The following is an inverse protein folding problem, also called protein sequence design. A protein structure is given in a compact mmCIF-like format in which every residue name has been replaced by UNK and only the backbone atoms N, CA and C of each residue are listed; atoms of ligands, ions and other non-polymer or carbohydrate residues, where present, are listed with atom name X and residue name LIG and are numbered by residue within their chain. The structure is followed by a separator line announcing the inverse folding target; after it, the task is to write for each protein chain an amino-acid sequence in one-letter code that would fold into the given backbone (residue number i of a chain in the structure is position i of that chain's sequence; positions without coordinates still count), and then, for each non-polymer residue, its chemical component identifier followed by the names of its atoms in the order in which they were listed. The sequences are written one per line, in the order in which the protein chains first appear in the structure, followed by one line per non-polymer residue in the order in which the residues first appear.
data_IF_626969231972
#
_entry.id   IF_626969231972
#
_cell.length_a   1.000
_cell.length_b   1.000
_cell.length_c   1.000
_cell.angle_alpha   90.00
_cell.angle_beta   90.00
_cell.angle_gamma   90.00
#
_symmetry.space_group_name_H-M   'P 1'
#
loop_
_entity.id
_entity.type
_entity.pdbx_description
1 polymer ?
#
# COMPACT_ATOMS: atom_id res chain seq x y z
N UNK A 1 47.97 -40.52 3.41
CA UNK A 1 47.24 -39.21 3.24
C UNK A 1 47.07 -38.48 1.79
N UNK A 2 47.48 -39.58 1.10
CA UNK A 2 47.35 -38.95 -0.58
C UNK A 2 46.41 -39.46 -1.71
N UNK A 3 44.66 -40.11 -1.20
CA UNK A 3 44.52 -39.99 -2.27
C UNK A 3 43.50 -39.08 -2.71
N UNK A 4 43.31 -38.42 -3.69
CA UNK A 4 42.80 -37.43 -4.59
C UNK A 4 41.55 -37.77 -4.44
N UNK A 5 40.63 -37.63 -4.09
CA UNK A 5 39.16 -38.64 -4.72
C UNK A 5 38.48 -37.89 -5.68
N UNK A 6 38.29 -39.32 -6.75
CA UNK A 6 37.70 -39.49 -7.76
C UNK A 6 36.89 -38.14 -7.78
N UNK A 7 36.48 -37.73 -8.55
CA UNK A 7 35.38 -36.36 -8.51
C UNK A 7 34.11 -37.09 -8.48
N UNK A 8 33.66 -38.10 -8.69
CA UNK A 8 32.38 -39.25 -8.91
C UNK A 8 32.22 -39.11 -7.41
N UNK A 9 32.93 -39.82 -6.66
CA UNK A 9 33.63 -40.37 -5.21
C UNK A 9 33.20 -39.10 -4.17
N UNK A 10 33.63 -38.00 -4.52
CA UNK A 10 33.05 -36.77 -3.72
C UNK A 10 31.59 -36.28 -3.72
N UNK A 11 30.83 -36.27 -4.84
CA UNK A 11 29.47 -36.32 -5.18
C UNK A 11 28.98 -37.45 -4.38
N UNK A 12 29.52 -38.48 -4.80
CA UNK A 12 28.67 -39.21 -3.80
C UNK A 12 28.54 -39.45 -2.47
N UNK A 13 29.72 -38.65 -2.22
CA UNK A 13 29.51 -38.39 -0.47
C UNK A 13 29.45 -37.23 0.01
N UNK A 14 29.06 -36.32 -0.84
CA UNK A 14 28.27 -35.07 -0.83
C UNK A 14 26.87 -35.26 -0.65
N UNK A 15 26.66 -36.26 -1.57
CA UNK A 15 24.90 -36.58 -1.60
C UNK A 15 24.49 -37.54 -0.11
N UNK A 16 25.20 -38.09 0.28
CA UNK A 16 24.99 -38.92 1.20
C UNK A 16 24.85 -37.92 2.69
N UNK A 17 25.62 -36.91 2.53
CA UNK A 17 25.95 -35.98 3.07
C UNK A 17 24.64 -34.79 3.54
N UNK A 18 23.98 -35.14 2.68
CA UNK A 18 22.69 -33.95 2.22
C UNK A 18 23.34 -32.88 1.84
N UNK A 19 24.43 -32.93 0.85
CA UNK A 19 25.36 -31.39 0.87
C UNK A 19 25.56 -30.92 -0.82
N UNK A 20 24.11 -31.40 -0.94
CA UNK A 20 24.13 -31.83 -2.60
C UNK A 20 22.55 -31.03 -3.26
N UNK A 21 22.14 -30.30 -4.18
CA UNK A 21 20.61 -30.18 -4.51
C UNK A 21 19.91 -31.43 -4.77
N UNK A 22 18.79 -31.57 -4.67
CA UNK A 22 18.09 -32.83 -4.96
C UNK A 22 17.50 -32.66 -6.57
N UNK A 23 18.32 -33.43 -7.15
CA UNK A 23 18.09 -33.99 -8.59
C UNK A 23 17.41 -35.43 -9.50
N UNK A 24 16.76 -35.12 -10.17
CA UNK A 24 16.24 -35.84 -10.66
C UNK A 24 16.53 -37.34 -10.71
N UNK A 25 17.30 -36.96 -11.71
CA UNK A 25 18.63 -37.90 -11.99
C UNK A 25 19.92 -37.54 -11.88
N UNK A 26 20.13 -38.32 -10.70
CA UNK A 26 21.53 -37.57 -10.05
C UNK A 26 22.75 -38.53 -11.51
N UNK A 27 23.19 -39.61 -12.22
CA UNK A 27 24.00 -39.99 -12.95
C UNK A 27 24.32 -38.74 -14.21
N UNK A 28 22.65 -38.65 -14.67
CA UNK A 28 23.28 -37.33 -15.55
C UNK A 28 23.72 -35.84 -14.93
N UNK A 29 22.63 -35.59 -14.15
CA UNK A 29 23.68 -34.42 -12.90
C UNK A 29 24.71 -34.60 -12.81
N UNK A 30 26.00 -35.97 -12.38
CA UNK A 30 26.88 -35.83 -12.31
C UNK A 30 27.49 -35.48 -14.03
N UNK A 31 27.16 -36.52 -14.80
CA UNK A 31 27.68 -35.93 -16.31
C UNK A 31 28.06 -35.07 -16.73
N UNK A 32 26.75 -33.46 -16.77
CA UNK A 32 26.97 -32.43 -17.09
C UNK A 32 28.25 -31.35 -16.03
N UNK A 33 28.69 -32.12 -14.33
CA UNK A 33 29.35 -31.59 -13.81
C UNK A 33 31.01 -31.72 -14.50
N UNK A 34 31.04 -33.39 -14.64
CA UNK A 34 32.24 -34.03 -15.13
C UNK A 34 32.76 -33.59 -16.56
N UNK A 35 31.69 -32.50 -17.15
CA UNK A 35 32.12 -31.84 -18.04
C UNK A 35 32.31 -30.57 -18.23
N UNK A 36 32.51 -29.88 -17.10
CA UNK A 36 33.24 -28.95 -16.40
C UNK A 36 35.02 -29.27 -16.73
N UNK A 37 35.14 -30.08 -16.22
CA UNK A 37 36.63 -30.60 -16.44
C UNK A 37 37.18 -30.63 -18.10
N UNK A 38 36.45 -30.03 -19.01
CA UNK A 38 37.01 -30.34 -20.53
C UNK A 38 36.49 -28.84 -21.38
N UNK A 39 35.91 -28.22 -20.49
CA UNK A 39 35.79 -26.86 -21.07
C UNK A 39 36.82 -25.97 -20.54
N UNK A 40 38.06 -26.01 -21.70
CA UNK A 40 38.93 -25.40 -21.45
C UNK A 40 39.07 -23.72 -21.18
N UNK A 41 38.02 -23.02 -21.04
CA UNK A 41 37.90 -21.55 -20.90
C UNK A 41 36.67 -20.75 -20.27
N UNK A 42 35.60 -21.99 -20.39
CA UNK A 42 34.55 -21.17 -19.60
C UNK A 42 34.38 -21.27 -17.63
N UNK A 43 34.25 -20.06 -16.82
CA UNK A 43 33.78 -20.64 -15.52
C UNK A 43 32.28 -21.08 -15.60
N UNK A 44 32.11 -22.04 -14.91
CA UNK A 44 30.64 -22.67 -14.63
C UNK A 44 30.07 -21.97 -13.41
N UNK A 45 29.05 -21.37 -13.04
CA UNK A 45 28.56 -20.86 -12.10
C UNK A 45 27.01 -21.24 -12.25
N UNK A 46 26.72 -21.63 -10.55
CA UNK A 46 25.01 -22.16 -10.48
C UNK A 46 24.79 -21.81 -8.60
N UNK A 47 23.88 -22.45 -8.95
CA UNK A 47 23.28 -21.72 -7.50
C UNK A 47 22.63 -23.41 -7.15
N UNK A 48 23.06 -23.24 -6.11
CA UNK A 48 22.45 -24.89 -5.38
C UNK A 48 21.60 -24.54 -4.49
N UNK A 49 20.30 -25.24 -4.31
CA UNK A 49 19.71 -25.09 -2.89
C UNK A 49 19.90 -26.42 -2.52
N UNK A 50 20.39 -26.28 -0.90
CA UNK A 50 20.34 -27.64 -0.59
C UNK A 50 18.68 -28.06 0.46
N UNK A 51 18.84 -29.28 0.71
CA UNK A 51 17.68 -30.18 1.27
C UNK A 51 17.40 -29.58 2.85
N UNK A 52 18.27 -28.98 3.36
CA UNK A 52 18.06 -28.35 4.45
C UNK A 52 17.51 -26.54 4.39
N UNK A 53 17.94 -25.82 3.04
CA UNK A 53 17.21 -24.74 2.56
C UNK A 53 18.34 -23.90 2.96
N UNK A 54 19.76 -23.96 3.22
CA UNK A 54 20.81 -23.13 2.13
C UNK A 54 21.39 -22.78 0.70
N UNK A 55 21.61 -21.82 0.31
CA UNK A 55 22.06 -21.34 -0.91
C UNK A 55 23.32 -21.52 -1.15
N UNK A 56 23.91 -22.33 -2.04
CA UNK A 56 25.41 -21.79 -1.96
C UNK A 56 25.28 -21.56 -3.91
N UNK A 57 26.09 -20.65 -4.26
CA UNK A 57 26.81 -20.28 -5.18
C UNK A 57 28.53 -20.87 -5.66
N UNK A 58 28.23 -21.89 -6.44
CA UNK A 58 29.09 -22.80 -6.62
C UNK A 58 29.37 -22.38 -8.25
N UNK A 59 30.79 -22.20 -7.92
CA UNK A 59 31.89 -21.68 -9.17
C UNK A 59 32.95 -23.02 -9.44
N UNK A 60 32.95 -23.58 -10.43
CA UNK A 60 33.51 -24.53 -11.88
C UNK A 60 34.51 -23.84 -12.34
N UNK A 61 36.12 -23.70 -11.90
CA UNK A 61 36.95 -23.71 -13.14
C UNK A 61 37.47 -24.81 -13.48
N UNK A 62 37.82 -24.70 -14.93
CA UNK A 62 38.82 -25.93 -15.21
C UNK A 62 40.16 -25.54 -14.94
N UNK A 63 41.39 -26.51 -14.79
CA UNK A 63 42.42 -25.64 -14.41
C UNK A 63 43.63 -26.51 -15.40
N UNK A 64 44.34 -25.70 -15.94
CA UNK A 64 45.63 -25.88 -17.11
C UNK A 64 46.04 -27.51 -16.86
N UNK A 65 46.05 -28.22 -15.50
CA UNK A 65 46.49 -29.19 -15.29
C UNK A 65 45.99 -30.52 -15.44
N UNK A 66 44.76 -29.91 -16.16
CA UNK A 66 43.50 -31.05 -16.15
C UNK A 66 42.77 -31.41 -14.74
N UNK A 67 43.11 -30.40 -13.66
CA UNK A 67 41.75 -30.59 -12.87
C UNK A 67 40.96 -29.28 -12.55
N UNK A 68 40.10 -29.33 -11.78
CA UNK A 68 39.02 -28.97 -11.41
C UNK A 68 39.12 -28.04 -10.05
N UNK A 69 38.73 -26.61 -9.90
CA UNK A 69 38.77 -25.71 -8.62
C UNK A 69 37.44 -25.40 -8.59
N UNK A 70 36.87 -25.71 -7.41
CA UNK A 70 35.57 -25.79 -7.36
C UNK A 70 35.11 -24.72 -6.16
N UNK A 71 34.62 -23.81 -5.89
CA UNK A 71 34.44 -23.15 -4.74
C UNK A 71 33.05 -22.73 -4.47
N UNK A 72 33.02 -23.32 -3.12
CA UNK A 72 31.31 -22.89 -2.46
C UNK A 72 31.25 -22.11 -1.64
N UNK A 73 30.36 -21.07 -2.43
CA UNK A 73 30.04 -19.52 -1.57
C UNK A 73 28.82 -19.73 -0.70
N UNK A 74 28.44 -19.88 0.52
CA UNK A 74 27.24 -19.46 1.30
C UNK A 74 26.43 -18.37 1.23
N UNK A 75 25.26 -18.17 0.70
CA UNK A 75 24.80 -17.07 0.21
C UNK A 75 23.63 -16.74 0.85
N UNK A 76 23.03 -18.01 2.31
CA UNK A 76 21.96 -18.41 2.75
C UNK A 76 21.51 -17.16 3.52
N UNK A 77 22.20 -16.57 3.97
CA UNK A 77 22.19 -15.30 4.59
C UNK A 77 21.63 -14.31 3.76
N UNK A 78 22.30 -14.25 3.13
CA UNK A 78 22.06 -13.00 2.31
C UNK A 78 20.92 -13.27 1.42
N UNK A 79 20.59 -14.23 0.58
CA UNK A 79 19.36 -14.36 0.10
C UNK A 79 18.11 -14.63 1.14
N UNK A 80 18.23 -14.88 2.47
CA UNK A 80 17.05 -14.82 3.40
C UNK A 80 16.81 -13.10 3.73
N UNK A 81 18.16 -12.64 3.81
CA UNK A 81 17.79 -11.04 4.00
C UNK A 81 17.20 -10.04 3.11
N UNK A 82 17.44 -10.62 1.39
CA UNK A 82 16.59 -9.67 0.23
C UNK A 82 15.13 -10.43 0.11
N UNK A 83 15.13 -12.02 0.36
CA UNK A 83 13.91 -12.39 0.32
C UNK A 83 12.62 -12.22 1.46
N UNK A 84 13.33 -11.32 2.36
CA UNK A 84 12.74 -11.06 4.20
C UNK A 84 12.59 -9.29 3.66
N UNK A 85 13.46 -8.85 3.11
CA UNK A 85 13.17 -7.33 2.60
C UNK A 85 12.46 -7.17 1.45
N UNK A 86 12.27 -8.19 0.52
CA UNK A 86 11.37 -7.76 -0.26
C UNK A 86 9.84 -8.63 0.19
N UNK A 87 9.58 -8.85 0.95
CA UNK A 87 8.43 -9.68 1.32
C UNK A 87 7.83 -8.35 2.25
N UNK A 88 8.62 -7.63 2.83
CA UNK A 88 8.02 -6.51 3.79
C UNK A 88 7.91 -5.34 2.71
N UNK A 89 8.66 -5.49 2.13
CA UNK A 89 8.03 -4.42 0.78
C UNK A 89 7.22 -4.03 0.19
N UNK A 90 6.40 -5.30 0.00
CA UNK A 90 5.34 -6.28 -0.80
C UNK A 90 3.98 -6.01 0.41
N UNK A 91 4.39 -6.18 1.82
CA UNK A 91 3.19 -6.46 2.46
C UNK A 91 3.01 -4.69 2.70
N UNK A 92 4.23 -4.00 2.92
CA UNK A 92 3.79 -2.64 2.98
C UNK A 92 2.95 -2.03 2.41
N UNK A 93 3.45 -2.24 0.71
CA UNK A 93 2.37 -1.83 -0.55
C UNK A 93 1.84 -1.94 -0.62
N UNK A 94 1.09 -3.38 -0.07
CA UNK A 94 -0.07 -4.03 -0.38
C UNK A 94 -1.28 -3.99 0.18
N UNK A 95 -0.50 -3.37 2.02
CA UNK A 95 -1.07 -2.84 2.67
C UNK A 95 -1.92 -1.24 2.61
N UNK A 96 -0.88 -0.80 2.09
CA UNK A 96 -1.01 1.15 2.29
C UNK A 96 -1.89 0.92 0.90
N UNK A 97 -2.14 0.29 0.01
CA UNK A 97 -3.03 0.28 -1.23
C UNK A 97 -4.38 -0.13 -1.11
N UNK A 98 -4.55 -1.13 0.15
CA UNK A 98 -5.48 -1.22 0.57
C UNK A 98 -6.17 -0.27 1.40
N UNK A 99 -5.82 0.61 2.11
CA UNK A 99 -6.14 1.11 2.37
C UNK A 99 -7.53 2.05 2.10
N UNK A 100 -8.97 1.92 2.67
CA UNK A 100 -10.16 2.88 2.84
C UNK A 100 -9.71 4.06 2.48
N UNK A 101 -8.80 5.21 3.02
CA UNK A 101 -8.55 6.10 2.83
C UNK A 101 -7.45 6.40 1.27
N UNK A 102 -8.04 7.80 1.05
CA UNK A 102 -6.42 7.98 0.14
C UNK A 102 -5.89 8.75 0.66
N UNK A 103 -4.39 8.29 0.74
CA UNK A 103 -3.43 8.76 1.38
C UNK A 103 -2.12 9.19 0.20
N UNK A 104 -1.84 10.46 0.13
CA UNK A 104 -0.95 11.22 -0.21
C UNK A 104 -0.08 11.85 0.59
N UNK A 105 1.69 11.87 0.73
CA UNK A 105 2.51 12.50 0.93
C UNK A 105 2.58 13.90 0.18
N UNK A 106 3.27 14.74 0.46
CA UNK A 106 3.83 15.89 -0.02
C UNK A 106 4.77 16.04 0.35
N UNK A 107 6.32 16.56 -0.44
CA UNK A 107 7.45 16.67 0.35
C UNK A 107 7.31 17.97 0.65
N UNK A 108 8.63 18.63 1.26
CA UNK A 108 8.20 20.04 1.50
C UNK A 108 8.55 21.13 0.28
N UNK A 109 9.02 20.89 -0.65
CA UNK A 109 9.24 21.30 -2.12
C UNK A 109 7.53 21.58 -2.74
N UNK A 110 6.78 21.01 -1.59
CA UNK A 110 5.23 20.62 -2.87
C UNK A 110 5.47 19.44 -4.22
N UNK A 111 6.05 18.29 -3.92
CA UNK A 111 5.49 17.52 -4.88
C UNK A 111 5.33 16.29 -4.40
N UNK A 112 4.59 15.79 -5.12
CA UNK A 112 4.10 14.27 -4.51
C UNK A 112 4.82 13.54 -4.60
N UNK A 113 5.10 13.11 -3.36
CA UNK A 113 6.24 12.06 -2.90
C UNK A 113 5.63 10.58 -2.73
N UNK A 114 4.77 10.44 -2.16
CA UNK A 114 4.00 9.15 -1.73
C UNK A 114 2.51 9.19 -2.41
N UNK A 115 1.94 8.33 -2.57
CA UNK A 115 0.33 7.69 -2.83
C UNK A 115 0.06 6.64 -2.75
N UNK A 116 -1.29 6.06 -2.40
CA UNK A 116 -1.74 4.93 -2.76
C UNK A 116 -3.27 5.22 -3.46
N UNK A 117 -3.25 3.90 -4.24
CA UNK A 117 -4.06 3.98 -4.94
C UNK A 117 -5.40 4.47 -4.93
N UNK A 118 -5.90 4.27 -3.89
CA UNK A 118 -7.42 4.97 -3.21
C UNK A 118 -6.88 6.50 -3.46
N UNK A 119 -5.86 7.29 -3.49
CA UNK A 119 -5.82 8.71 -3.81
C UNK A 119 -5.90 8.91 -5.25
N UNK A 120 -5.36 7.96 -6.04
CA UNK A 120 -5.72 8.50 -7.32
C UNK A 120 -6.79 7.88 -8.04
N UNK A 121 -7.68 6.81 -7.11
CA UNK A 121 -9.48 6.39 -7.93
C UNK A 121 -10.32 7.54 -7.46
N UNK A 122 -10.20 8.21 -6.49
CA UNK A 122 -10.74 9.32 -5.88
C UNK A 122 -10.82 10.53 -6.59
N UNK A 123 -9.46 10.90 -7.00
CA UNK A 123 -9.37 12.05 -8.01
C UNK A 123 -9.20 11.76 -9.27
N UNK A 124 -9.40 10.57 -9.81
CA UNK A 124 -9.42 9.93 -11.04
C UNK A 124 -8.22 10.19 -11.95
N UNK A 125 -7.06 10.38 -10.87
CA UNK A 125 -5.25 10.79 -11.92
C UNK A 125 -4.83 9.38 -12.19
N UNK A 126 -4.03 9.76 -13.67
CA UNK A 126 -3.37 8.49 -14.21
C UNK A 126 -2.12 8.08 -13.36
N UNK A 127 -1.82 6.97 -13.27
CA UNK A 127 -0.87 6.34 -12.00
C UNK A 127 0.48 6.54 -12.89
N UNK A 128 0.42 6.88 -14.33
CA UNK A 128 1.89 7.30 -15.46
C UNK A 128 2.48 8.98 -14.84
N UNK A 129 1.16 9.46 -14.91
CA UNK A 129 1.50 10.88 -14.36
C UNK A 129 1.80 11.33 -12.72
N UNK A 130 1.29 10.53 -12.37
CA UNK A 130 2.03 10.70 -10.39
C UNK A 130 2.47 10.42 -10.04
N UNK A 131 3.49 8.68 -10.82
CA UNK A 131 4.74 8.68 -10.80
C UNK A 131 6.43 9.43 -11.48
N UNK A 132 5.35 10.31 -11.94
CA UNK A 132 6.42 12.26 -12.24
C UNK A 132 6.38 12.90 -11.19
N UNK A 133 5.40 12.57 -10.45
CA UNK A 133 5.90 13.42 -8.54
C UNK A 133 5.55 14.49 -8.94
N UNK A 134 4.16 15.30 -9.71
CA UNK A 134 3.89 16.46 -9.54
C UNK A 134 4.16 17.13 -8.77
N UNK A 135 3.54 18.24 -8.42
CA UNK A 135 3.86 19.30 -7.50
C UNK A 135 1.78 19.82 -7.32
N UNK A 136 2.13 19.64 -6.00
CA UNK A 136 0.75 20.11 -5.38
C UNK A 136 -0.11 21.10 -6.64
N UNK A 137 0.89 22.59 -7.27
CA UNK A 137 -0.44 23.54 -7.85
C UNK A 137 -0.39 22.41 -9.38
N UNK A 138 0.17 21.54 -9.73
CA UNK A 138 0.13 20.69 -11.06
C UNK A 138 -1.36 19.60 -10.43
N UNK A 139 -1.80 19.43 -9.97
CA UNK A 139 -3.03 18.88 -9.03
C UNK A 139 -3.98 19.41 -9.37
N UNK A 140 -3.98 21.03 -8.67
CA UNK A 140 -4.85 21.76 -8.76
C UNK A 140 -6.07 21.99 -10.22
N UNK A 141 -5.78 21.75 -11.18
CA UNK A 141 -6.19 22.22 -12.30
C UNK A 141 -7.41 20.46 -12.12
N UNK A 142 -6.54 19.38 -12.02
CA UNK A 142 -7.37 17.86 -12.07
C UNK A 142 -8.23 17.98 -11.11
N UNK A 143 -8.15 18.41 -9.50
CA UNK A 143 -8.43 18.69 -8.99
C UNK A 143 -10.18 19.33 -8.64
N UNK A 144 -9.68 20.50 -9.26
CA UNK A 144 -10.71 21.49 -9.37
C UNK A 144 -12.04 21.06 -10.63
N UNK A 145 -11.43 19.90 -12.02
CA UNK A 145 -12.40 19.34 -12.02
C UNK A 145 -13.31 18.29 -11.90
N UNK A 146 -13.13 17.81 -10.67
CA UNK A 146 -13.82 16.57 -9.64
C UNK A 146 -14.68 17.42 -8.84
N UNK A 147 -14.20 18.91 -8.29
CA UNK A 147 -15.14 19.42 -7.27
C UNK A 147 -16.32 19.94 -7.81
N UNK A 148 -17.51 20.22 -7.09
CA UNK A 148 -18.83 20.77 -7.05
C UNK A 148 -18.40 22.12 -6.81
N UNK A 149 -17.54 22.60 -6.04
CA UNK A 149 -16.57 24.21 -6.31
C UNK A 149 -15.59 23.89 -6.70
N UNK A 150 -15.10 24.39 -7.46
CA UNK A 150 -13.77 24.64 -8.33
C UNK A 150 -12.84 25.63 -7.81
N UNK A 151 -13.59 26.47 -6.98
CA UNK A 151 -12.19 27.45 -5.97
C UNK A 151 -11.64 26.43 -5.24
N UNK A 152 -12.47 25.27 -4.82
CA UNK A 152 -11.89 24.66 -3.24
C UNK A 152 -10.77 24.26 -3.76
N UNK A 153 -10.42 24.09 -5.05
CA UNK A 153 -9.02 23.14 -5.30
C UNK A 153 -8.08 24.09 -4.93
N UNK A 154 -7.75 25.69 -4.95
CA UNK A 154 -6.81 26.15 -4.56
C UNK A 154 -6.71 26.00 -2.67
N UNK A 155 -7.76 26.21 -1.79
CA UNK A 155 -7.66 25.81 -0.80
C UNK A 155 -7.26 24.10 -0.41
N UNK A 156 -7.17 23.50 -1.22
CA UNK A 156 -6.10 22.10 -1.22
C UNK A 156 -4.95 22.23 -0.98
N UNK A 157 -4.11 23.57 -1.89
CA UNK A 157 -3.22 24.29 -2.05
C UNK A 157 -2.45 23.83 -1.28
N UNK A 158 -3.39 25.48 -0.44
CA UNK A 158 -2.48 26.10 0.68
C UNK A 158 -3.02 25.32 2.10
N UNK A 159 -3.70 24.20 1.78
CA UNK A 159 -3.49 23.31 3.10
C UNK A 159 -1.99 22.72 3.13
N UNK A 160 -1.91 22.11 1.38
CA UNK A 160 -0.64 21.35 1.42
C UNK A 160 0.75 22.01 1.74
N UNK A 161 0.80 23.35 1.54
CA UNK A 161 1.65 24.54 1.81
C UNK A 161 1.61 24.93 3.08
N UNK A 162 0.69 25.06 4.00
CA UNK A 162 0.32 25.32 5.68
C UNK A 162 0.91 24.07 6.13
N UNK A 163 1.15 23.02 5.69
CA UNK A 163 1.06 21.52 6.11
C UNK A 163 3.06 21.40 6.23
N UNK A 164 3.21 21.90 4.83
CA UNK A 164 4.99 21.84 4.87
C UNK A 164 5.56 22.49 5.03
N UNK A 165 4.97 23.98 5.33
CA UNK A 165 5.82 24.87 5.35
C UNK A 165 5.47 25.90 6.95
N UNK A 166 4.22 25.67 7.01
CA UNK A 166 3.76 26.45 8.13
C UNK A 166 4.03 25.28 9.31
N UNK A 167 3.93 24.35 9.22
CA UNK A 167 3.79 23.34 10.42
C UNK A 167 2.50 23.28 10.64
N UNK A 168 1.51 23.54 10.17
CA UNK A 168 -0.26 23.52 10.83
C UNK A 168 -0.85 22.68 10.20
N UNK A 169 -1.43 21.61 11.21
CA UNK A 169 -2.53 20.30 10.41
C UNK A 169 -4.03 21.52 10.15
N UNK A 170 -4.71 21.02 9.43
CA UNK A 170 -5.85 21.54 8.72
C UNK A 170 -6.63 20.08 8.58
N UNK A 171 -8.39 20.50 8.61
CA UNK A 171 -9.02 19.57 8.19
C UNK A 171 -10.34 20.36 7.62
N UNK A 172 -10.64 19.47 6.77
CA UNK A 172 -12.21 19.97 6.31
C UNK A 172 -12.87 18.79 5.01
N UNK A 173 -13.82 19.11 4.75
CA UNK A 173 -14.98 18.53 4.09
C UNK A 173 -14.91 19.34 2.71
N UNK A 174 -15.33 18.22 1.68
CA UNK A 174 -15.15 18.78 0.12
C UNK A 174 -16.05 17.71 -0.40
N UNK A 175 -16.60 18.13 -1.73
CA UNK A 175 -17.94 17.44 -1.93
C UNK A 175 -17.67 17.42 -3.58
N UNK A 176 -17.53 16.06 -4.00
CA UNK A 176 -17.39 15.48 -5.62
C UNK A 176 -18.20 15.84 -6.37
N UNK A 177 -18.06 16.53 -7.75
CA UNK A 177 -19.44 16.40 -8.77
C UNK A 177 -20.31 15.31 -9.10
N UNK A 178 -19.79 14.12 -8.53
CA UNK A 178 -20.17 13.02 -8.84
C UNK A 178 -21.20 12.56 -7.52
N UNK A 179 -21.00 13.44 -6.66
CA UNK A 179 -22.19 12.94 -4.98
C UNK A 179 -21.58 12.70 -4.08
N UNK A 180 -20.11 12.06 -4.14
CA UNK A 180 -19.08 11.79 -2.99
C UNK A 180 -18.90 12.87 -2.05
N UNK A 181 -18.86 12.70 -0.91
CA UNK A 181 -18.21 13.49 0.32
C UNK A 181 -17.37 13.18 0.80
N UNK A 182 -16.20 13.91 1.02
CA UNK A 182 -15.01 13.48 1.67
C UNK A 182 -14.87 14.05 2.72
N UNK A 183 -14.01 13.54 3.68
CA UNK A 183 -13.32 14.50 4.96
C UNK A 183 -11.52 14.23 4.75
N UNK A 184 -10.90 15.05 4.86
CA UNK A 184 -9.58 15.49 4.33
C UNK A 184 -8.89 15.84 5.69
N UNK A 185 -7.66 15.55 5.80
CA UNK A 185 -7.06 15.98 7.06
C UNK A 185 -5.64 16.27 5.93
N UNK A 186 -4.89 17.13 6.51
CA UNK A 186 -2.71 17.65 6.12
C UNK A 186 -2.69 17.73 7.17
N UNK A 187 -1.21 17.28 7.60
CA UNK A 187 -0.57 17.16 8.88
C UNK A 187 0.55 17.25 8.57
N UNK A 188 1.68 18.03 9.41
CA UNK A 188 2.69 17.91 9.09
C UNK A 188 3.36 16.94 10.07
N UNK A 189 4.57 16.35 8.88
CA UNK A 189 5.64 15.39 9.28
C UNK A 189 7.18 15.82 9.72
N UNK A 190 7.51 15.33 10.52
CA UNK A 190 8.73 15.31 11.44
C UNK A 190 9.80 15.38 10.50
N UNK A 191 9.93 15.21 9.45
CA UNK A 191 10.92 15.69 7.99
C UNK A 191 10.53 16.28 7.22
N UNK A 192 9.97 17.52 7.77
CA UNK A 192 9.13 18.20 7.03
C UNK A 192 8.27 18.27 5.38
N UNK A 193 7.87 17.05 5.33
CA UNK A 193 6.96 16.45 4.42
C UNK A 193 5.42 16.46 5.18
N UNK A 194 4.21 16.93 4.39
CA UNK A 194 3.06 16.46 4.69
C UNK A 194 2.20 15.49 4.52
N UNK A 195 1.43 14.99 5.89
CA UNK A 195 0.31 13.48 5.20
C UNK A 195 -0.92 14.05 4.88
N UNK A 196 -0.98 13.85 3.38
CA UNK A 196 -2.48 14.23 3.44
C UNK A 196 -3.80 13.20 3.44
N UNK A 197 -4.60 13.20 3.84
CA UNK A 197 -5.53 11.90 3.85
C UNK A 197 -6.91 12.51 3.17
N UNK A 198 -7.80 11.46 2.73
CA UNK A 198 -9.11 11.32 2.43
C UNK A 198 -9.90 10.14 2.59
N UNK A 199 -10.89 10.33 3.47
CA UNK A 199 -12.08 9.65 3.92
C UNK A 199 -13.14 10.10 3.02
N UNK A 200 -14.08 9.02 2.47
CA UNK A 200 -15.35 8.91 2.13
C UNK A 200 -16.13 8.94 2.96
N UNK A 201 -17.02 9.65 2.79
CA UNK A 201 -17.97 9.72 4.37
C UNK A 201 -19.72 10.31 3.63
N UNK A 202 -19.81 9.86 2.44
CA UNK A 202 -20.88 9.91 1.98
C UNK A 202 -21.75 9.15 2.16
N UNK A 203 -21.70 8.13 2.87
CA UNK A 203 -23.16 7.23 3.59
C UNK A 203 -23.05 7.50 4.88
N UNK A 204 -22.02 8.16 5.72
CA UNK A 204 -22.55 8.93 7.12
C UNK A 204 -23.12 9.90 6.57
N UNK A 205 -22.66 10.82 5.75
CA UNK A 205 -23.37 12.09 5.52
C UNK A 205 -25.05 12.20 5.39
N UNK A 206 -24.72 10.93 4.20
CA UNK A 206 -26.88 10.76 3.72
C UNK A 206 -27.66 9.95 5.07
N UNK A 207 -26.69 9.26 6.00
CA UNK A 207 -27.48 8.49 6.98
C UNK A 207 -27.69 9.70 8.09
N UNK A 208 -26.87 10.55 8.34
CA UNK A 208 -27.37 12.39 9.04
C UNK A 208 -27.96 12.59 8.77
N UNK A 209 -28.27 12.97 6.89
CA UNK A 209 -29.08 13.86 6.61
C UNK A 209 -30.58 13.05 6.57
N UNK A 210 -30.76 12.14 6.56
CA UNK A 210 -32.07 11.55 6.94
C UNK A 210 -32.39 11.19 8.21
N UNK A 211 -31.55 11.17 9.30
CA UNK A 211 -32.10 11.35 10.49
C UNK A 211 -32.52 12.64 11.12
N UNK A 212 -32.04 13.84 10.17
CA UNK A 212 -32.13 14.97 11.17
C UNK A 212 -33.39 15.14 10.18
N UNK A 213 -33.69 14.80 8.95
CA UNK A 213 -35.26 15.27 8.36
C UNK A 213 -36.41 14.33 9.32
N UNK A 214 -36.14 13.39 9.23
CA UNK A 214 -37.12 12.30 10.40
C UNK A 214 -37.05 12.80 11.53
N UNK A 215 -36.08 13.45 12.50
CA UNK A 215 -36.28 14.31 13.87
C UNK A 215 -37.27 15.78 13.51
N UNK A 216 -37.13 16.31 12.51
CA UNK A 216 -37.30 17.54 12.30
C UNK A 216 -39.02 17.59 11.84
N UNK A 217 -39.11 16.08 11.13
CA UNK A 217 -40.65 16.02 10.54
C UNK A 217 -41.28 15.19 12.14
N UNK A 218 -40.73 14.39 12.91
CA UNK A 218 -41.00 13.79 14.22
C UNK A 218 -41.64 15.16 15.50
N UNK A 219 -40.78 16.14 15.36
CA UNK A 219 -41.27 17.77 16.43
C UNK A 219 -41.76 18.65 15.48
N UNK A 220 -41.94 18.32 14.64
CA UNK A 220 -43.39 19.11 13.81
C UNK A 220 -44.88 18.06 14.04
N UNK A 221 -44.84 16.89 13.92
CA UNK A 221 -45.42 16.24 13.87
C UNK A 221 -46.55 16.13 15.94
N UNK A 222 -45.45 16.26 16.59
CA UNK A 222 -45.42 16.66 18.09
C UNK A 222 -46.13 17.79 18.22
N UNK A 223 -45.46 19.15 17.75
CA UNK A 223 -45.63 20.25 17.78
C UNK A 223 -47.60 20.40 17.21
N UNK A 224 -47.81 19.81 15.82
CA UNK A 224 -49.38 19.85 15.96
C UNK A 224 -50.35 18.83 16.54
N UNK A 225 -49.90 18.05 17.29
CA UNK A 225 -50.54 17.53 18.12
C UNK A 225 -50.94 17.58 19.36
N UNK A 226 -49.75 18.43 20.19
CA UNK A 226 -50.15 19.24 21.00
C UNK A 226 -50.74 20.59 21.13
N UNK A 227 -50.48 21.54 19.82
CA UNK A 227 -51.89 22.50 19.62
C UNK A 227 -53.16 21.92 19.47
N UNK A 228 -53.84 20.82 18.38
CA UNK A 228 -54.60 20.51 18.75
C UNK A 228 -55.03 19.75 20.29
N UNK A 229 -54.40 19.44 20.78
CA UNK A 229 -54.63 18.43 22.46
C UNK A 229 -55.30 20.22 22.98
N UNK A 230 -54.76 21.11 23.05
CA UNK A 230 -54.69 22.34 23.42
C UNK A 230 -55.87 22.99 22.96
N UNK A 231 -55.98 23.25 21.89
CA UNK A 231 -57.46 23.72 20.98
C UNK A 231 -59.17 22.54 21.12
N UNK A 232 -58.74 21.49 21.28
CA UNK A 232 -59.65 20.83 21.71
C UNK A 232 -59.99 20.67 23.56
N UNK A 233 -59.08 21.27 24.38
CA UNK A 233 -59.57 21.09 25.29
C UNK A 233 -59.94 22.31 25.66
N UNK A 234 -59.35 23.61 25.15
CA UNK A 234 -60.24 24.75 25.03
C UNK A 234 -61.84 24.99 24.62
N UNK A 235 -62.14 24.56 23.35
CA UNK A 235 -63.19 24.34 23.07
C UNK A 235 -64.68 23.17 24.02
N UNK A 236 -63.91 22.03 24.34
CA UNK A 236 -64.57 21.83 25.10
C UNK A 236 -64.66 22.14 26.79
N UNK A 237 -64.16 23.21 26.97
CA UNK A 237 -64.12 23.82 28.24
C UNK A 237 -65.23 24.80 28.14
N UNK A 238 -65.43 25.45 27.03
CA UNK A 238 -66.12 26.67 26.66
C UNK A 238 -67.99 26.19 27.03
N UNK A 239 -68.40 24.77 26.03
CA UNK A 239 -69.55 24.74 26.46
C UNK A 239 -70.16 23.58 28.09
N UNK A 240 -69.12 23.45 28.86
CA UNK A 240 -69.18 22.71 29.86
C UNK A 240 -69.52 24.18 31.46
N UNK A 241 -69.13 25.14 30.68
CA UNK A 241 -69.46 26.40 31.93
C UNK A 241 -70.57 26.98 31.84
N UNK A 242 -71.23 26.76 30.54
CA UNK A 242 -72.51 28.08 30.22
C UNK A 242 -73.97 26.52 30.84
N UNK A 243 -73.11 25.48 31.44
CA UNK A 243 -74.78 24.99 31.99
C UNK A 243 -74.83 24.49 33.02
N UNK A 244 -73.77 25.58 34.13
CA UNK A 244 -73.76 25.21 35.28
C UNK A 244 -74.73 26.98 36.47
#
# INVERSE_FOLDING_TARGET
LDERPEFDRLLERMRENHRLPEARDFPEWKAERRGWFTSAEEVHEEEWILANGDHLRVVGQPLPDGGLRVVFEDRTEQVRLSSARDTLLRVRTATFDNLFEGVAVFASDGRLYLWNRRFGDFWHLDETWLAEHPRVDELVPAFAQRLVNPTAAASLRELVRGATSERRAERGRLSLADGHHFEFAAVPLPDGNALFTMIDVTDSTRIEAALRERAEALEQADRVRTNFVANMSYELRTPLTSIG
#
